data_IF_247221122311
#
_entry.id   IF_247221122311
#
_cell.length_a   1.000
_cell.length_b   1.000
_cell.length_c   1.000
_cell.angle_alpha   90.00
_cell.angle_beta   90.00
_cell.angle_gamma   90.00
#
_symmetry.space_group_name_H-M   'P 1'
#
loop_
_entity.id
_entity.type
_entity.pdbx_description
1 polymer ?
#
# COMPACT_ATOMS: atom_id res chain seq x y z
N UNK A 1 -1.04 -15.77 2.08
CA UNK A 1 0.23 -15.74 1.43
C UNK A 1 1.15 -14.61 1.19
N UNK A 2 2.27 -14.69 1.61
CA UNK A 2 3.35 -13.51 1.75
C UNK A 2 3.52 -13.30 0.61
N UNK A 3 3.34 -11.91 0.13
CA UNK A 3 3.54 -11.38 -1.18
C UNK A 3 4.79 -10.86 -1.48
N UNK A 4 6.20 -11.74 -0.86
CA UNK A 4 7.49 -11.44 -1.63
C UNK A 4 7.72 -10.73 -2.35
N UNK A 5 8.06 -9.46 -3.09
CA UNK A 5 9.23 -9.34 -4.13
C UNK A 5 10.44 -9.37 -3.97
N UNK A 6 10.67 -9.56 -5.41
CA UNK A 6 12.24 -9.83 -5.43
C UNK A 6 13.25 -9.30 -5.89
N UNK A 7 12.29 -7.50 -6.36
CA UNK A 7 13.42 -6.49 -7.05
C UNK A 7 13.00 -5.17 -7.35
N UNK A 8 13.49 -4.30 -7.81
CA UNK A 8 13.06 -3.14 -8.49
C UNK A 8 11.68 -3.14 -9.57
N UNK A 9 11.79 -3.94 -9.85
CA UNK A 9 10.28 -4.08 -11.39
C UNK A 9 9.65 -4.14 -10.19
N UNK A 10 9.15 -4.96 -9.21
CA UNK A 10 8.32 -5.91 -8.41
C UNK A 10 8.06 -4.21 -7.71
N UNK A 11 8.91 -3.70 -7.37
CA UNK A 11 8.55 -2.03 -6.64
C UNK A 11 7.97 -1.31 -7.54
N UNK A 12 8.72 -0.99 -8.97
CA UNK A 12 7.87 -0.67 -9.82
C UNK A 12 6.23 -1.01 -9.83
N UNK A 13 6.10 -2.17 -10.31
CA UNK A 13 4.81 -2.81 -10.52
C UNK A 13 3.66 -2.32 -9.62
N UNK A 14 3.95 -2.73 -8.30
CA UNK A 14 3.26 -2.07 -7.41
C UNK A 14 3.04 -0.87 -7.16
N UNK A 15 4.17 -0.29 -7.29
CA UNK A 15 3.46 1.43 -7.58
C UNK A 15 2.78 2.04 -8.74
N UNK A 16 3.20 1.72 -9.76
CA UNK A 16 2.53 1.63 -11.16
C UNK A 16 1.03 1.18 -11.38
N UNK A 17 0.37 0.01 -10.66
CA UNK A 17 -0.52 -0.44 -10.49
C UNK A 17 -1.44 -0.10 -9.21
N UNK A 18 -0.86 0.32 -8.15
CA UNK A 18 -1.34 0.63 -7.13
C UNK A 18 -2.93 0.89 -7.21
N UNK A 19 -4.02 1.40 -7.72
CA UNK A 19 -5.13 1.40 -8.34
C UNK A 19 -6.02 0.18 -8.07
N UNK A 20 -5.31 -0.73 -8.93
CA UNK A 20 -5.75 -2.20 -9.05
C UNK A 20 -5.24 -3.08 -8.05
N UNK A 21 -4.37 -3.07 -7.47
CA UNK A 21 -3.63 -3.73 -6.48
C UNK A 21 -4.03 -3.72 -4.97
N UNK A 22 -3.96 -2.36 -4.77
CA UNK A 22 -3.85 -1.86 -3.39
C UNK A 22 -2.64 -1.82 -3.11
N UNK A 23 -2.53 -1.56 -1.68
CA UNK A 23 -1.46 -1.66 -0.45
C UNK A 23 -0.17 -1.07 -1.47
N UNK A 24 1.11 -0.84 -0.73
CA UNK A 24 2.33 -0.53 -0.93
C UNK A 24 3.57 -1.23 -0.79
N UNK A 25 4.71 -1.46 -1.13
CA UNK A 25 5.85 -1.81 -1.11
C UNK A 25 6.52 -1.54 0.11
N UNK A 26 6.58 -2.08 0.92
CA UNK A 26 7.29 -2.37 2.13
C UNK A 26 8.56 -2.88 2.45
N UNK A 27 9.69 -2.84 2.65
CA UNK A 27 10.59 -3.24 3.21
C UNK A 27 11.54 -3.53 4.76
N UNK A 28 11.80 -4.53 5.68
CA UNK A 28 11.97 -4.10 7.07
C UNK A 28 13.36 -3.28 7.00
N UNK A 29 14.18 -2.92 6.11
CA UNK A 29 15.22 -2.33 6.05
C UNK A 29 15.63 -2.03 4.71
N UNK A 30 15.93 -0.39 4.69
CA UNK A 30 16.95 -0.53 3.52
C UNK A 30 18.51 0.72 3.38
N UNK A 31 19.78 0.02 3.30
CA UNK A 31 20.86 0.34 3.76
C UNK A 31 21.91 0.99 2.28
N UNK A 32 22.34 1.90 2.32
CA UNK A 32 22.81 2.31 1.40
C UNK A 32 24.18 2.32 1.49
N UNK A 33 24.80 2.76 0.20
CA UNK A 33 26.95 2.25 0.30
C UNK A 33 27.50 3.23 1.28
N UNK A 34 26.58 4.36 1.63
CA UNK A 34 27.35 4.91 2.54
C UNK A 34 27.22 4.56 4.02
N UNK A 35 26.54 3.73 4.46
CA UNK A 35 25.89 3.31 5.57
C UNK A 35 24.91 3.23 6.10
N UNK A 36 23.94 4.06 5.65
CA UNK A 36 22.84 4.64 6.56
C UNK A 36 21.87 3.81 6.08
N UNK A 37 20.99 3.44 7.06
CA UNK A 37 19.99 2.54 7.81
C UNK A 37 18.56 3.40 7.89
N UNK A 38 17.53 2.86 6.78
CA UNK A 38 16.15 3.27 7.46
C UNK A 38 15.36 2.38 7.55
N UNK A 39 14.97 2.04 8.28
CA UNK A 39 13.84 1.10 9.01
C UNK A 39 12.57 0.93 8.34
N UNK A 40 11.49 -0.01 8.29
CA UNK A 40 10.13 0.01 7.10
C UNK A 40 10.19 1.08 6.38
N UNK A 41 10.68 1.06 5.56
CA UNK A 41 10.75 2.12 4.34
C UNK A 41 9.42 1.59 3.32
N UNK A 42 8.84 2.60 3.17
CA UNK A 42 7.69 2.16 2.03
C UNK A 42 7.99 2.97 0.75
N UNK A 43 8.39 2.38 -0.38
CA UNK A 43 8.49 2.80 -1.53
C UNK A 43 7.24 3.62 -2.06
N UNK A 44 7.84 4.78 -2.63
CA UNK A 44 6.70 5.56 -3.01
C UNK A 44 7.12 6.40 -4.16
N UNK A 45 8.21 6.04 -4.50
CA UNK A 45 8.25 6.26 -6.36
C UNK A 45 9.32 5.75 -6.48
N UNK A 46 9.55 5.41 -8.24
CA UNK A 46 10.98 4.73 -9.05
C UNK A 46 10.82 5.15 -10.15
N UNK A 47 12.27 5.95 -10.81
CA UNK A 47 12.71 6.67 -11.96
C UNK A 47 13.41 5.63 -12.98
N UNK A 48 12.77 5.99 -14.28
CA UNK A 48 13.39 5.14 -14.95
C UNK A 48 14.09 6.03 -16.46
N UNK A 49 15.32 5.42 -16.28
CA UNK A 49 15.73 6.88 -17.64
C UNK A 49 16.09 5.60 -18.76
N UNK A 50 16.12 5.53 -20.32
CA UNK A 50 16.53 4.35 -21.53
C UNK A 50 16.52 3.23 -20.81
N UNK A 51 15.31 3.06 -20.14
CA UNK A 51 15.06 1.56 -19.79
C UNK A 51 15.46 1.22 -18.34
N UNK A 52 16.10 1.97 -17.84
CA UNK A 52 16.92 1.48 -16.72
C UNK A 52 16.44 2.19 -15.99
N UNK A 53 16.24 1.17 -14.16
CA UNK A 53 16.11 2.20 -13.12
C UNK A 53 17.41 3.18 -12.68
N UNK A 54 17.04 4.21 -12.27
CA UNK A 54 17.87 5.49 -11.71
C UNK A 54 17.68 5.68 -10.54
N UNK A 55 16.46 6.22 -9.98
CA UNK A 55 16.72 6.62 -9.01
C UNK A 55 15.29 6.02 -7.63
N UNK A 56 14.83 6.13 -6.71
CA UNK A 56 14.28 5.47 -5.57
C UNK A 56 13.87 6.54 -5.15
N UNK A 57 12.36 6.51 -4.14
CA UNK A 57 11.74 7.07 -3.41
C UNK A 57 11.12 6.58 -2.34
N UNK A 58 11.37 6.93 -0.79
CA UNK A 58 10.45 5.75 -0.13
C UNK A 58 10.48 6.83 0.73
N UNK A 59 9.97 6.59 2.01
CA UNK A 59 9.38 7.33 3.01
C UNK A 59 9.52 6.16 4.11
N UNK A 60 10.32 6.92 5.28
CA UNK A 60 10.89 5.93 6.61
C UNK A 60 10.30 6.16 7.57
N UNK A 61 10.35 5.10 8.74
CA UNK A 61 9.32 5.06 9.86
C UNK A 61 9.96 6.74 10.79
N UNK A 62 10.70 7.85 10.47
CA UNK A 62 10.41 9.40 11.14
C UNK A 62 9.66 10.01 9.74
N UNK A 63 9.16 9.53 8.93
CA UNK A 63 8.22 10.22 8.02
C UNK A 63 8.85 11.12 7.08
N UNK A 64 10.42 10.85 7.04
CA UNK A 64 11.64 11.37 6.41
C UNK A 64 11.39 10.99 4.66
N UNK A 65 11.16 11.82 3.74
CA UNK A 65 10.59 11.17 2.22
C UNK A 65 12.28 10.93 2.08
N UNK A 66 12.88 10.01 1.22
CA UNK A 66 14.09 10.17 1.30
C UNK A 66 14.13 9.63 -0.44
N UNK A 67 14.98 10.38 -1.59
CA UNK A 67 14.90 9.85 -2.90
C UNK A 67 16.61 9.60 -3.30
N UNK A 68 17.16 8.55 -3.37
CA UNK A 68 18.71 7.98 -3.86
C UNK A 68 18.26 7.27 -5.03
N UNK A 69 19.74 7.45 -5.05
CA UNK A 69 20.01 6.96 -7.07
C UNK A 69 20.27 5.16 -6.82
N UNK A 70 19.53 4.54 -7.29
CA UNK A 70 19.92 3.06 -7.15
C UNK A 70 21.40 2.22 -7.17
N UNK A 71 22.21 2.80 -7.50
CA UNK A 71 23.36 2.60 -7.39
C UNK A 71 24.18 2.46 -6.20
N UNK A 72 23.30 3.44 -5.19
CA UNK A 72 24.25 3.93 -3.45
C UNK A 72 22.98 2.72 -2.81
N UNK A 73 22.15 1.98 -3.19
CA UNK A 73 20.92 0.54 -2.53
C UNK A 73 22.89 -0.44 -2.59
N UNK A 74 22.90 -0.37 -1.14
CA UNK A 74 23.48 -1.75 -0.74
C UNK A 74 22.96 -2.98 -0.81
N UNK A 75 21.88 -2.84 0.14
CA UNK A 75 20.56 -3.75 0.49
C UNK A 75 19.23 -3.45 0.91
N UNK A 76 18.54 -4.12 -0.02
CA UNK A 76 17.29 -4.24 0.89
C UNK A 76 16.82 -5.77 1.07
N UNK A 77 15.94 -6.04 2.24
CA UNK A 77 15.73 -6.76 3.13
C UNK A 77 14.47 -6.81 3.61
N UNK A 78 13.74 -8.31 3.35
CA UNK A 78 12.42 -8.21 4.05
C UNK A 78 11.22 -7.42 2.79
N UNK A 79 11.76 -7.37 1.43
CA UNK A 79 10.58 -6.18 0.33
C UNK A 79 9.50 -7.84 0.21
N UNK A 80 8.36 -6.67 0.40
CA UNK A 80 6.99 -7.46 0.50
C UNK A 80 5.52 -6.63 -0.23
N UNK A 81 4.74 -7.24 -0.78
CA UNK A 81 3.73 -6.11 -0.99
C UNK A 81 3.01 -6.59 0.06
N UNK A 82 1.71 -5.35 0.87
CA UNK A 82 1.72 -5.46 1.97
C UNK A 82 0.17 -4.46 1.69
N UNK A 83 -1.09 -4.48 1.93
CA UNK A 83 -2.30 -3.89 2.42
C UNK A 83 -1.80 -2.54 3.50
N UNK A 84 -2.48 -1.49 2.92
CA UNK A 84 -1.98 -0.42 4.09
C UNK A 84 -2.52 -0.66 5.64
N UNK A 85 -3.07 -2.00 6.29
CA UNK A 85 -3.12 -1.67 7.43
C UNK A 85 -2.27 -2.84 7.88
N UNK A 86 -1.13 -3.25 6.85
CA UNK A 86 -0.41 -4.15 7.56
C UNK A 86 0.72 -3.70 7.54
N UNK A 87 1.06 -2.37 7.05
CA UNK A 87 2.23 -1.65 7.04
C UNK A 87 2.82 -1.72 8.06
N UNK A 88 4.58 -2.14 8.98
CA UNK A 88 5.00 -1.64 9.82
C UNK A 88 5.22 -0.33 10.15
N UNK A 89 5.50 0.42 8.80
CA UNK A 89 5.84 2.30 8.62
C UNK A 89 4.18 2.58 9.54
N UNK A 90 4.55 2.80 10.88
CA UNK A 90 3.02 3.90 11.44
C UNK A 90 2.70 4.80 11.00
N UNK A 91 3.85 5.65 10.08
CA UNK A 91 3.20 6.65 10.21
C UNK A 91 3.06 6.98 8.96
N UNK A 92 3.14 5.90 7.81
CA UNK A 92 3.08 6.22 6.45
C UNK A 92 1.47 5.01 6.54
N UNK A 93 1.02 4.33 7.40
CA UNK A 93 0.17 3.44 7.54
C UNK A 93 -0.85 4.33 7.86
N UNK A 94 -0.91 5.23 9.12
CA UNK A 94 -1.98 6.49 9.35
C UNK A 94 -2.09 7.50 8.46
N UNK A 95 -1.32 8.03 7.76
CA UNK A 95 -1.31 8.47 6.50
C UNK A 95 -2.66 7.94 5.00
N UNK A 96 -1.94 6.56 4.89
CA UNK A 96 -2.54 6.11 3.95
C UNK A 96 -3.94 5.90 4.38
N UNK A 97 -4.21 5.38 5.61
CA UNK A 97 -5.52 5.01 5.92
C UNK A 97 -6.36 6.21 5.62
N UNK A 98 -6.14 7.42 6.74
CA UNK A 98 -6.74 8.90 6.23
C UNK A 98 -7.03 8.74 5.11
N UNK A 99 -6.24 8.72 3.70
CA UNK A 99 -6.60 9.01 2.21
C UNK A 99 -7.88 8.09 2.05
N UNK A 100 -7.10 6.71 2.05
CA UNK A 100 -8.09 5.99 1.89
C UNK A 100 -9.63 6.00 2.14
N UNK A 101 -9.60 6.09 3.96
CA UNK A 101 -10.84 6.14 4.12
C UNK A 101 -11.61 7.70 3.18
N UNK A 102 -11.27 8.99 3.52
CA UNK A 102 -11.53 10.17 2.51
C UNK A 102 -11.79 9.82 1.25
N UNK A 103 -11.05 8.65 0.51
CA UNK A 103 -11.38 8.50 -0.84
C UNK A 103 -13.00 7.71 -1.02
N UNK A 104 -12.71 6.82 0.05
CA UNK A 104 -13.80 6.09 0.38
C UNK A 104 -15.79 6.55 0.09
N UNK A 105 -15.23 7.19 1.06
CA UNK A 105 -16.24 8.04 2.04
C UNK A 105 -16.39 8.75 0.95
N UNK A 106 -15.76 9.76 0.02
CA UNK A 106 -16.16 10.24 -1.18
C UNK A 106 -16.70 9.88 -2.65
N UNK A 107 -16.39 8.25 -2.67
CA UNK A 107 -16.68 7.15 -3.82
C UNK A 107 -17.93 6.71 -3.32
N UNK A 108 -18.29 6.41 -2.01
CA UNK A 108 -19.80 6.17 -1.62
C UNK A 108 -21.34 7.40 -1.50
N UNK A 109 -20.64 8.70 -1.39
CA UNK A 109 -21.31 9.50 -1.31
C UNK A 109 -21.66 9.88 -3.13
N UNK A 110 -20.49 9.96 -4.12
CA UNK A 110 -21.13 10.02 -5.22
C UNK A 110 -22.17 8.78 -6.08
N UNK A 111 -21.75 7.57 -5.46
CA UNK A 111 -22.28 7.01 -5.61
C UNK A 111 -24.20 6.37 -4.86
N UNK A 112 -24.36 6.79 -4.03
CA UNK A 112 -25.45 6.57 -3.11
C UNK A 112 -26.55 6.11 -3.38
N UNK A 113 -27.04 7.06 -4.59
CA UNK A 113 -28.73 6.32 -5.38
C UNK A 113 -28.40 4.93 -6.67
N UNK A 114 -27.01 4.70 -6.79
CA UNK A 114 -26.75 3.48 -7.69
C UNK A 114 -25.47 2.71 -7.51
N UNK A 115 -25.34 1.68 -7.27
CA UNK A 115 -24.46 0.64 -7.00
C UNK A 115 -24.16 0.47 -8.22
N UNK A 116 -22.95 0.81 -8.92
CA UNK A 116 -22.42 -0.29 -10.29
C UNK A 116 -21.73 -1.10 -9.63
N UNK A 117 -21.58 -2.01 -10.51
CA UNK A 117 -20.70 -3.43 -10.50
C UNK A 117 -19.30 -2.66 -9.85
N UNK A 118 -18.96 -1.67 -11.38
CA UNK A 118 -17.31 -0.70 -11.35
C UNK A 118 -17.20 -0.21 -9.80
N UNK A 119 -18.16 0.72 -9.39
CA UNK A 119 -18.17 1.03 -7.97
C UNK A 119 -18.05 0.07 -6.86
N UNK A 120 -18.75 -0.79 -7.18
CA UNK A 120 -18.64 -2.48 -5.95
C UNK A 120 -17.47 -2.95 -5.85
N UNK A 121 -16.56 -2.75 -7.36
CA UNK A 121 -15.03 -3.60 -7.12
C UNK A 121 -13.89 -2.50 -6.66
N UNK A 122 -14.28 -1.30 -7.12
CA UNK A 122 -13.11 -0.52 -6.20
C UNK A 122 -13.35 -0.04 -4.97
N UNK A 123 -14.54 0.15 -4.61
CA UNK A 123 -15.21 0.38 -3.03
C UNK A 123 -14.56 -0.87 -2.49
N UNK A 124 -14.45 -2.45 -2.88
CA UNK A 124 -14.00 -3.72 -1.83
C UNK A 124 -12.98 -3.88 -2.23
N UNK A 125 -12.02 -3.07 -2.95
CA UNK A 125 -10.52 -3.00 -3.26
C UNK A 125 -9.85 -2.12 -2.03
N UNK A 126 -10.98 -1.13 -1.89
CA UNK A 126 -10.39 0.17 -0.79
C UNK A 126 -10.57 -0.37 0.47
N UNK A 127 -11.36 -0.94 0.59
CA UNK A 127 -11.75 -2.30 1.83
C UNK A 127 -11.46 -3.28 2.27
N UNK A 128 -9.97 -4.02 1.27
CA UNK A 128 -9.58 -4.75 1.77
C UNK A 128 -8.27 -4.27 1.79
N UNK A 129 -7.75 -3.12 1.55
CA UNK A 129 -6.73 -2.29 1.71
C UNK A 129 -6.56 -1.39 2.73
N UNK A 130 -7.66 -0.90 3.82
CA UNK A 130 -8.04 -0.31 4.92
C UNK A 130 -8.44 -1.31 5.40
N UNK A 131 -8.63 -2.42 5.57
CA UNK A 131 -8.84 -3.89 6.55
C UNK A 131 -10.05 -3.78 7.22
N UNK A 132 -11.07 -4.32 7.35
CA UNK A 132 -12.70 -4.20 8.25
C UNK A 132 -12.28 -3.64 9.16
N UNK A 133 -11.42 -4.32 10.42
CA UNK A 133 -11.37 -3.98 11.70
C UNK A 133 -10.84 -1.94 11.74
N UNK A 134 -10.11 -1.51 10.48
CA UNK A 134 -10.21 -0.20 10.69
C UNK A 134 -10.89 0.64 10.05
N UNK A 135 -11.75 0.01 9.35
CA UNK A 135 -13.08 0.34 8.56
C UNK A 135 -14.43 0.25 9.20
N UNK A 136 -14.30 -0.31 10.62
CA UNK A 136 -15.25 -0.59 11.64
C UNK A 136 -15.11 0.47 12.72
N UNK A 137 -14.00 0.97 13.00
CA UNK A 137 -13.33 1.85 13.39
C UNK A 137 -14.23 3.49 13.17
N UNK A 138 -14.20 3.62 11.88
CA UNK A 138 -14.60 4.92 10.78
C UNK A 138 -15.71 5.38 10.92
N UNK A 139 -16.37 6.27 10.25
CA UNK A 139 -17.48 6.41 9.90
C UNK A 139 -17.99 6.20 8.76
N UNK A 140 -17.00 6.02 8.10
CA UNK A 140 -17.89 5.33 6.71
C UNK A 140 -19.04 4.41 6.50
N UNK A 141 -20.31 5.02 5.96
CA UNK A 141 -21.14 3.46 5.97
C UNK A 141 -21.29 3.42 4.07
N UNK A 142 -20.82 1.90 3.81
CA UNK A 142 -21.28 1.40 2.39
C UNK A 142 -22.69 1.51 2.41
N UNK A 143 -23.07 1.73 0.98
CA UNK A 143 -24.55 1.50 -0.08
C UNK A 143 -24.86 0.23 0.07
N UNK A 144 -23.73 -1.04 0.55
CA UNK A 144 -24.17 -2.21 0.14
C UNK A 144 -23.60 -3.15 1.56
N UNK A 145 -23.89 -4.60 1.28
CA UNK A 145 -23.49 -5.06 2.65
C UNK A 145 -21.97 -6.37 2.09
N UNK A 146 -21.27 -6.17 3.20
CA UNK A 146 -19.77 -6.80 2.83
C UNK A 146 -19.93 -8.28 3.18
N UNK A 147 -21.29 -8.89 4.21
CA UNK A 147 -21.08 -10.32 4.82
C UNK A 147 -20.71 -10.88 3.69
N UNK A 148 -21.29 -10.93 2.37
CA UNK A 148 -21.11 -11.86 1.78
C UNK A 148 -20.03 -11.64 0.42
N UNK A 149 -19.21 -10.60 0.44
CA UNK A 149 -18.29 -10.23 -0.43
C UNK A 149 -17.07 -9.75 -0.22
N UNK A 150 -16.81 -9.93 1.12
CA UNK A 150 -15.20 -10.16 1.22
C UNK A 150 -14.96 -11.24 1.52
N UNK A 151 -14.34 -12.04 1.57
CA UNK A 151 -13.88 -13.32 2.09
C UNK A 151 -13.02 -12.98 3.59
N UNK A 152 -13.39 -13.38 4.23
CA UNK A 152 -12.85 -12.38 5.40
C UNK A 152 -11.23 -13.05 5.75
N UNK A 153 -10.61 -11.74 5.92
CA UNK A 153 -9.07 -12.18 6.08
C UNK A 153 -8.86 -12.36 7.21
N UNK A 154 -9.79 -13.00 8.40
CA UNK A 154 -9.35 -13.74 9.34
C UNK A 154 -9.05 -14.84 8.55
N UNK A 155 -9.72 -15.63 7.68
CA UNK A 155 -9.38 -16.72 7.32
C UNK A 155 -8.40 -17.21 6.59
N UNK A 156 -7.54 -16.38 6.29
CA UNK A 156 -5.75 -16.77 5.87
C UNK A 156 -4.59 -16.03 7.09
N UNK A 157 -5.31 -15.94 8.21
CA UNK A 157 -4.36 -15.78 9.42
C UNK A 157 -4.53 -17.09 10.40
N UNK A 158 -5.00 -18.11 9.89
CA UNK A 158 -5.91 -19.62 10.34
C UNK A 158 -5.54 -20.46 9.51
N UNK A 159 -4.76 -20.71 8.00
CA UNK A 159 -4.68 -21.41 7.06
C UNK A 159 -3.40 -21.61 7.07
#
# INVERSE_FOLDING_TARGET
>A
MLNILFGLKDIHTVISNHRKLGGAAEADLIRLSSGETYNNPVFTNIDMSKGQYVSIGFIDENRTNIITHVDQIALIKGLQHKYIYQLNNQQVRELLLQDALQYLQKLCRINSGFVTNSFMKEALLLVKDIGINELNKSNVSLPFPLEDKVIPLNNLIHA
#
